data_IF_847542386091
#
_entry.id   IF_847542386091
#
_cell.length_a   1.000
_cell.length_b   1.000
_cell.length_c   1.000
_cell.angle_alpha   90.00
_cell.angle_beta   90.00
_cell.angle_gamma   90.00
#
_symmetry.space_group_name_H-M   'P 1'
#
loop_
_entity.id
_entity.type
_entity.pdbx_description
1 polymer ?
#
# COMPACT_ATOMS: atom_id res chain seq x y z
N UNK A 1 -20.18 -19.24 -23.14
CA UNK A 1 -18.75 -19.16 -22.77
C UNK A 1 -18.59 -17.73 -23.26
N UNK A 2 -18.28 -17.23 -22.37
CA UNK A 2 -18.19 -15.94 -22.88
C UNK A 2 -17.00 -15.11 -21.87
N UNK A 3 -15.85 -15.07 -21.84
CA UNK A 3 -14.93 -14.68 -20.99
C UNK A 3 -14.89 -13.33 -21.74
N UNK A 4 -14.66 -11.99 -20.80
CA UNK A 4 -15.12 -10.63 -20.91
C UNK A 4 -13.27 -10.25 -20.51
N UNK A 5 -12.39 -10.46 -21.32
CA UNK A 5 -10.95 -10.34 -21.05
C UNK A 5 -10.84 -8.83 -20.57
N UNK A 6 -11.07 -8.27 -18.93
CA UNK A 6 -10.69 -7.31 -18.41
C UNK A 6 -9.32 -7.19 -18.61
N UNK A 7 -8.75 -6.27 -20.23
CA UNK A 7 -7.71 -5.62 -20.20
C UNK A 7 -6.93 -4.72 -18.18
N UNK A 8 -6.26 -5.01 -17.92
CA UNK A 8 -5.98 -4.62 -16.74
C UNK A 8 -4.89 -3.80 -17.65
N UNK A 9 -4.81 -2.33 -17.68
CA UNK A 9 -3.81 -1.89 -18.33
C UNK A 9 -2.92 -1.28 -16.88
N UNK A 10 -1.82 -2.13 -16.68
CA UNK A 10 -0.53 -1.70 -16.15
C UNK A 10 -0.07 -0.85 -16.32
N UNK A 11 0.09 0.34 -16.01
CA UNK A 11 0.42 1.82 -16.63
C UNK A 11 2.06 1.49 -15.73
N UNK A 12 2.87 0.40 -16.44
CA UNK A 12 4.43 0.76 -16.35
C UNK A 12 5.33 2.69 -16.03
N UNK A 13 5.04 2.85 -14.51
CA UNK A 13 5.87 3.98 -14.49
C UNK A 13 7.31 3.58 -14.86
N UNK A 14 8.07 4.11 -16.00
CA UNK A 14 9.29 3.99 -16.32
C UNK A 14 10.01 5.31 -15.41
N UNK A 15 10.60 4.72 -14.40
CA UNK A 15 11.27 5.63 -13.57
C UNK A 15 12.84 5.91 -14.17
N UNK A 16 13.35 6.60 -14.70
CA UNK A 16 14.93 6.54 -16.05
C UNK A 16 15.74 7.24 -14.22
N UNK A 17 16.40 6.40 -13.98
CA UNK A 17 17.45 6.96 -12.60
C UNK A 17 18.45 8.10 -13.34
N UNK A 18 18.23 9.46 -13.74
CA UNK A 18 18.62 10.47 -13.85
C UNK A 18 19.67 11.07 -12.40
N UNK A 19 20.40 11.97 -12.06
CA UNK A 19 20.96 12.46 -11.06
C UNK A 19 19.81 13.23 -10.03
N UNK A 20 19.57 12.88 -9.10
CA UNK A 20 18.95 13.12 -8.29
C UNK A 20 18.61 14.87 -8.14
N UNK A 21 17.56 15.08 -9.22
CA UNK A 21 17.05 16.49 -8.99
C UNK A 21 16.11 16.72 -7.96
N UNK A 22 16.22 18.02 -6.81
CA UNK A 22 15.29 18.35 -6.42
C UNK A 22 14.28 18.18 -6.38
N UNK A 23 13.28 17.67 -5.53
CA UNK A 23 11.33 17.67 -6.11
C UNK A 23 11.01 18.69 -6.06
N UNK A 24 9.73 18.86 -7.11
CA UNK A 24 9.28 19.93 -7.20
C UNK A 24 7.95 19.28 -6.37
N UNK A 25 6.79 20.08 -6.01
CA UNK A 25 5.93 19.84 -5.36
C UNK A 25 4.97 19.26 -6.37
N UNK A 26 5.10 19.55 -7.99
CA UNK A 26 3.91 19.43 -8.60
C UNK A 26 4.69 17.52 -8.78
N UNK A 27 5.47 17.14 -8.81
CA UNK A 27 6.56 15.61 -9.15
C UNK A 27 5.87 15.25 -7.68
N UNK A 28 6.08 15.68 -6.95
CA UNK A 28 5.42 15.01 -5.16
C UNK A 28 4.23 14.40 -5.18
N UNK A 29 3.25 15.58 -5.76
CA UNK A 29 1.63 15.15 -5.92
C UNK A 29 1.73 14.05 -6.98
N UNK A 30 2.33 14.52 -8.02
CA UNK A 30 2.07 12.86 -8.91
C UNK A 30 2.52 11.81 -8.56
N UNK A 31 3.67 11.82 -7.63
CA UNK A 31 4.10 10.14 -7.66
C UNK A 31 3.00 9.87 -5.97
N UNK A 32 2.33 10.90 -5.31
CA UNK A 32 1.50 10.46 -4.45
C UNK A 32 0.07 9.65 -5.01
N UNK A 33 -0.16 10.56 -5.93
CA UNK A 33 -1.55 10.37 -7.26
C UNK A 33 -1.36 9.52 -7.40
N UNK A 34 0.23 8.85 -8.40
CA UNK A 34 0.20 7.49 -9.05
C UNK A 34 0.34 6.18 -7.66
N UNK A 35 0.73 6.57 -6.62
CA UNK A 35 0.57 5.62 -5.61
C UNK A 35 -0.81 5.14 -5.34
N UNK A 36 -1.40 6.71 -5.27
CA UNK A 36 -2.95 6.49 -4.69
C UNK A 36 -3.78 5.59 -5.84
N UNK A 37 -3.12 5.66 -6.94
CA UNK A 37 -3.85 4.69 -7.83
C UNK A 37 -3.92 3.11 -8.10
N UNK A 38 -2.20 2.91 -7.81
CA UNK A 38 -2.07 1.53 -7.36
C UNK A 38 -2.95 0.99 -6.14
N UNK A 39 -2.97 2.02 -5.08
CA UNK A 39 -3.68 1.16 -3.95
C UNK A 39 -5.46 1.04 -4.48
N UNK A 40 -6.04 1.96 -5.00
CA UNK A 40 -7.11 1.73 -6.01
C UNK A 40 -7.67 0.11 -6.70
N UNK A 41 -6.22 0.23 -7.47
CA UNK A 41 -5.90 -0.89 -8.15
C UNK A 41 -5.73 -2.21 -7.62
N UNK A 42 -5.31 -2.08 -6.76
CA UNK A 42 -5.30 -3.56 -5.63
C UNK A 42 -6.29 -3.84 -5.06
N UNK A 43 -7.09 -2.83 -4.52
CA UNK A 43 -7.95 -2.73 -3.59
C UNK A 43 -9.16 -3.68 -4.67
N UNK A 44 -9.24 -3.27 -6.15
CA UNK A 44 -10.34 -3.64 -7.04
C UNK A 44 -9.93 -5.17 -7.17
N UNK A 45 -8.62 -5.23 -7.54
CA UNK A 45 -8.13 -6.57 -7.35
C UNK A 45 -8.60 -8.17 -6.43
N UNK A 46 -8.74 -7.20 -4.78
CA UNK A 46 -9.31 -8.39 -4.02
C UNK A 46 -10.84 -7.86 -3.38
N UNK A 47 -11.38 -6.92 -3.68
CA UNK A 47 -12.75 -6.91 -3.33
C UNK A 47 -13.61 -8.34 -3.96
N UNK A 48 -13.27 -8.84 -4.81
CA UNK A 48 -14.03 -9.95 -6.10
C UNK A 48 -13.87 -11.09 -5.20
N UNK A 49 -12.70 -11.54 -3.95
CA UNK A 49 -11.59 -12.32 -3.37
C UNK A 49 -13.05 -12.88 -2.73
N UNK A 50 -13.40 -14.41 -2.63
CA UNK A 50 -14.15 -14.53 -1.63
C UNK A 50 -14.02 -16.48 -1.66
N UNK A 51 -14.72 -16.97 -0.27
CA UNK A 51 -14.35 -18.37 -0.34
C UNK A 51 -14.30 -19.24 -1.34
N UNK A 52 -15.04 -18.97 -2.39
CA UNK A 52 -15.71 -19.57 -3.59
C UNK A 52 -14.99 -19.61 -4.46
N UNK A 53 -13.60 -18.67 -4.47
CA UNK A 53 -12.20 -17.93 -5.47
C UNK A 53 -11.96 -19.72 -6.09
N UNK A 54 -11.31 -19.68 -6.75
CA UNK A 54 -10.54 -20.70 -7.25
C UNK A 54 -9.38 -20.51 -6.56
N UNK A 55 -8.25 -21.59 -5.99
CA UNK A 55 -7.02 -21.04 -5.85
C UNK A 55 -6.07 -20.57 -6.39
N UNK A 56 -6.41 -20.86 -7.42
CA UNK A 56 -4.89 -20.10 -8.78
C UNK A 56 -5.42 -18.67 -8.61
N UNK A 57 -6.62 -18.38 -8.51
CA UNK A 57 -6.74 -16.86 -8.95
C UNK A 57 -6.84 -16.02 -7.45
N UNK A 58 -6.95 -16.68 -6.44
CA UNK A 58 -6.67 -15.90 -4.71
C UNK A 58 -5.00 -16.36 -4.83
N UNK A 59 -4.12 -17.15 -5.02
CA UNK A 59 -2.81 -16.96 -5.31
C UNK A 59 -2.41 -15.98 -6.57
N UNK A 60 -3.04 -16.00 -7.64
CA UNK A 60 -2.36 -14.44 -8.59
C UNK A 60 -3.35 -13.28 -7.95
N UNK A 61 -4.08 -13.13 -6.96
CA UNK A 61 -4.41 -11.80 -6.35
C UNK A 61 -3.24 -11.21 -5.35
N UNK A 62 -2.84 -12.54 -4.67
CA UNK A 62 -1.91 -12.54 -3.87
C UNK A 62 -0.70 -12.01 -4.38
N UNK A 63 0.09 -12.54 -5.30
CA UNK A 63 1.09 -12.31 -5.94
C UNK A 63 0.84 -10.57 -6.56
N UNK A 64 -0.52 -9.92 -7.12
CA UNK A 64 -0.70 -8.41 -7.56
C UNK A 64 -0.63 -7.38 -6.65
N UNK A 65 -1.15 -7.71 -5.46
CA UNK A 65 -1.34 -6.87 -4.29
C UNK A 65 0.60 -7.24 -3.54
N UNK A 66 1.24 -8.16 -3.59
CA UNK A 66 2.62 -8.02 -3.27
C UNK A 66 2.85 -7.58 -4.68
N UNK A 67 2.78 -7.34 -5.49
CA UNK A 67 3.56 -6.49 -6.80
C UNK A 67 3.55 -4.85 -6.80
N UNK A 68 1.90 -4.42 -6.30
CA UNK A 68 1.78 -3.43 -6.15
C UNK A 68 2.43 -2.76 -5.18
N UNK A 69 1.92 -3.41 -3.41
CA UNK A 69 2.69 -2.99 -2.64
C UNK A 69 4.51 -2.50 -2.57
N UNK A 70 4.71 -3.63 -4.01
CA UNK A 70 6.70 -3.39 -3.88
C UNK A 70 6.68 -2.19 -4.94
N UNK A 71 6.04 -1.92 -5.99
CA UNK A 71 5.90 -0.62 -6.50
C UNK A 71 6.06 0.73 -5.56
N UNK A 72 4.43 1.03 -4.58
CA UNK A 72 4.80 1.26 -3.61
C UNK A 72 6.03 1.96 -2.79
N UNK A 73 6.50 0.72 -2.12
CA UNK A 73 7.45 0.98 -1.75
C UNK A 73 8.68 1.45 -2.09
N UNK A 74 9.07 1.05 -3.38
CA UNK A 74 9.95 1.79 -4.38
C UNK A 74 9.73 3.18 -5.18
N UNK A 75 8.53 3.98 -4.96
CA UNK A 75 7.88 4.94 -5.66
C UNK A 75 8.55 5.93 -4.28
N UNK A 76 8.01 5.57 -2.87
CA UNK A 76 8.47 6.18 -2.09
C UNK A 76 9.86 6.37 -1.52
N UNK A 77 10.52 4.95 -1.77
CA UNK A 77 11.82 5.09 -1.37
C UNK A 77 12.73 6.34 -1.84
N UNK A 78 11.92 6.24 -3.71
CA UNK A 78 12.97 7.22 -4.35
C UNK A 78 12.41 8.62 -4.53
N UNK A 79 11.02 8.59 -3.59
CA UNK A 79 10.59 10.65 -3.03
C UNK A 79 11.49 10.54 -1.97
N UNK A 80 11.48 10.02 -1.05
CA UNK A 80 12.44 10.10 0.13
C UNK A 80 14.03 10.49 -0.18
N UNK A 81 14.49 9.90 -1.10
CA UNK A 81 15.47 10.08 -1.63
C UNK A 81 15.64 11.47 -1.77
N UNK A 82 14.50 12.02 -2.96
CA UNK A 82 14.56 13.31 -3.76
C UNK A 82 14.75 13.96 -2.93
N UNK A 83 13.38 14.14 -1.65
CA UNK A 83 12.94 14.81 -0.23
C UNK A 83 14.40 15.19 0.29
N UNK A 84 15.23 14.22 0.46
CA UNK A 84 16.49 14.91 1.79
C UNK A 84 17.35 15.91 0.97
N UNK A 85 17.34 15.91 -0.49
CA UNK A 85 18.28 17.17 -1.41
C UNK A 85 17.18 18.22 -1.47
N UNK A 86 16.53 18.31 -1.36
CA UNK A 86 14.85 19.58 -1.76
C UNK A 86 14.85 20.55 -0.70
N UNK A 87 15.23 21.60 -0.76
CA UNK A 87 14.63 22.73 0.35
C UNK A 87 13.25 22.25 0.31
N UNK A 88 13.13 23.00 1.81
CA UNK A 88 11.92 23.40 1.68
C UNK A 88 10.59 23.88 0.72
N UNK A 89 9.54 23.41 0.74
CA UNK A 89 8.48 23.93 -0.07
C UNK A 89 7.79 25.46 0.59
N UNK A 90 7.51 26.05 -0.37
CA UNK A 90 6.66 27.77 0.00
C UNK A 90 5.31 26.81 0.56
N UNK A 91 4.37 27.78 1.32
CA UNK A 91 2.95 27.33 2.24
C UNK A 91 2.26 26.81 1.08
N UNK A 92 2.25 27.81 -0.21
CA UNK A 92 1.10 27.46 -1.16
C UNK A 92 1.02 25.89 -1.69
N UNK A 93 2.42 25.53 -2.17
CA UNK A 93 2.88 24.17 -2.73
C UNK A 93 2.69 22.90 -1.62
N UNK A 94 2.57 23.36 0.13
CA UNK A 94 2.49 22.82 1.52
C UNK A 94 1.04 22.15 1.18
N UNK A 95 0.11 23.26 0.86
CA UNK A 95 -1.27 23.06 1.06
C UNK A 95 -2.01 21.22 0.05
N UNK A 96 -1.35 21.78 -0.95
CA UNK A 96 -1.23 20.57 -2.23
C UNK A 96 -1.05 19.35 -1.97
N UNK A 97 0.40 19.15 -1.50
CA UNK A 97 0.84 17.81 -0.74
C UNK A 97 0.11 17.67 0.16
N UNK A 98 -0.47 18.22 1.12
CA UNK A 98 -1.54 17.79 2.18
C UNK A 98 -2.33 17.21 1.69
N UNK A 99 -3.11 17.61 0.97
CA UNK A 99 -4.37 17.29 0.66
C UNK A 99 -4.41 15.68 -0.17
N UNK A 100 -3.19 15.68 -1.73
CA UNK A 100 -2.55 14.23 -1.91
C UNK A 100 -2.24 13.89 -1.20
N UNK A 101 -1.63 13.82 0.23
CA UNK A 101 -1.35 13.13 1.19
C UNK A 101 -2.52 12.32 1.96
N UNK A 102 -3.53 13.03 2.22
CA UNK A 102 -4.74 12.51 2.92
C UNK A 102 -5.83 11.74 1.93
N UNK A 103 -5.89 12.18 0.69
CA UNK A 103 -6.58 11.83 -0.17
C UNK A 103 -5.54 9.94 -0.19
N UNK A 104 -4.07 9.84 -0.15
CA UNK A 104 -3.96 8.66 -0.16
C UNK A 104 -3.83 7.73 0.88
N UNK A 105 -3.61 8.58 2.17
CA UNK A 105 -4.30 7.61 3.40
C UNK A 105 -5.41 7.14 3.41
N UNK A 106 -6.71 7.81 2.89
CA UNK A 106 -7.92 7.31 3.40
C UNK A 106 -7.95 6.05 1.80
N UNK A 107 -7.84 6.07 0.93
CA UNK A 107 -7.52 5.14 0.20
C UNK A 107 -6.84 3.88 0.32
N UNK A 108 -5.39 3.97 1.27
CA UNK A 108 -4.56 2.95 1.32
C UNK A 108 -5.22 2.56 2.26
N UNK A 109 -5.74 3.37 3.78
CA UNK A 109 -6.58 2.45 4.88
C UNK A 109 -7.77 1.63 4.20
N UNK A 110 -8.16 1.76 3.42
CA UNK A 110 -9.47 1.08 2.22
C UNK A 110 -8.64 -0.10 1.93
N UNK A 111 -7.37 -0.16 1.23
CA UNK A 111 -7.00 -1.37 0.63
C UNK A 111 -6.45 -1.69 2.10
N UNK A 112 -5.67 -1.45 2.93
CA UNK A 112 -5.33 -2.62 4.27
C UNK A 112 -6.70 -3.11 4.88
N UNK A 113 -7.94 -2.53 4.98
CA UNK A 113 -9.23 -3.29 5.56
C UNK A 113 -9.52 -4.01 4.87
N UNK A 114 -9.41 -3.73 3.40
CA UNK A 114 -9.55 -5.00 2.69
C UNK A 114 -9.08 -6.34 3.10
N UNK A 115 -7.53 -6.24 2.67
CA UNK A 115 -6.23 -6.94 2.41
C UNK A 115 -6.73 -7.42 3.65
N UNK A 116 -6.76 -7.23 5.16
CA UNK A 116 -7.07 -7.47 6.93
C UNK A 116 -8.44 -8.24 6.48
N UNK A 117 -9.41 -7.89 6.02
CA UNK A 117 -10.37 -8.56 5.65
C UNK A 117 -10.52 -10.27 4.93
N UNK A 118 -9.27 -10.37 3.98
CA UNK A 118 -9.29 -11.49 3.14
C UNK A 118 -7.93 -12.20 3.90
N UNK A 119 -7.86 -11.70 5.12
CA UNK A 119 -6.92 -13.03 5.31
C UNK A 119 -6.89 -14.28 5.35
N UNK A 120 -8.38 -14.78 6.06
CA UNK A 120 -8.42 -16.13 6.01
C UNK A 120 -8.59 -16.51 4.98
N UNK A 121 -8.65 -16.30 3.66
CA UNK A 121 -8.23 -16.86 2.40
C UNK A 121 -7.08 -16.85 2.05
N UNK A 122 -6.23 -16.28 2.31
CA UNK A 122 -5.17 -16.24 1.66
C UNK A 122 -3.87 -17.12 2.84
N UNK A 123 -4.69 -17.02 4.33
CA UNK A 123 -4.19 -17.88 4.89
C UNK A 123 -4.48 -19.72 4.57
N UNK A 124 -5.76 -19.72 4.17
CA UNK A 124 -5.97 -21.52 3.89
C UNK A 124 -5.33 -21.97 2.79
N UNK A 125 -4.26 -20.78 1.92
CA UNK A 125 -3.81 -21.35 0.91
C UNK A 125 -2.12 -20.91 1.08
N UNK A 126 -2.08 -20.36 2.46
CA UNK A 126 -0.43 -20.28 2.52
C UNK A 126 -0.14 -19.26 1.90
N UNK A 127 -0.60 -18.04 1.62
CA UNK A 127 -0.58 -17.32 0.89
C UNK A 127 0.17 -15.68 1.68
N UNK A 128 0.10 -15.71 3.02
CA UNK A 128 0.25 -14.85 4.25
C UNK A 128 1.55 -14.29 3.92
N UNK A 129 2.58 -15.06 4.49
CA UNK A 129 3.91 -14.77 4.47
C UNK A 129 4.58 -13.83 3.17
N UNK A 130 4.34 -14.00 1.87
CA UNK A 130 4.90 -12.82 1.58
C UNK A 130 4.11 -11.39 1.63
N UNK A 131 2.87 -11.63 1.88
CA UNK A 131 2.34 -9.89 2.30
C UNK A 131 2.47 -9.94 3.51
N UNK A 132 2.66 -10.47 4.31
CA UNK A 132 3.46 -9.80 5.47
C UNK A 132 5.16 -9.40 5.69
N UNK A 133 5.96 -9.72 4.60
CA UNK A 133 7.04 -9.14 4.59
C UNK A 133 6.97 -7.59 3.77
N UNK A 134 6.15 -7.74 3.03
CA UNK A 134 5.65 -6.38 2.17
C UNK A 134 4.72 -5.21 2.83
N UNK A 135 3.87 -5.84 3.91
CA UNK A 135 3.57 -5.00 4.66
C UNK A 135 4.18 -4.13 5.96
N UNK A 136 5.02 -5.27 5.88
CA UNK A 136 6.61 -4.50 7.40
C UNK A 136 7.59 -3.37 6.60
N UNK A 137 7.63 -3.90 5.07
CA UNK A 137 8.69 -2.68 4.26
C UNK A 137 7.68 -1.46 3.94
N UNK A 138 6.33 -1.68 3.90
CA UNK A 138 5.32 -0.47 3.67
C UNK A 138 5.84 0.38 4.80
N UNK A 139 5.47 -0.18 5.90
CA UNK A 139 5.23 0.52 7.69
C UNK A 139 6.59 1.83 7.23
N UNK A 140 7.72 1.07 7.28
CA UNK A 140 9.22 1.68 7.20
C UNK A 140 9.06 2.58 6.43
N UNK A 141 8.62 2.46 4.99
CA UNK A 141 8.94 3.08 4.32
C UNK A 141 7.57 4.91 4.18
N UNK A 142 6.87 4.11 5.02
CA UNK A 142 5.57 5.50 5.92
C UNK A 142 6.04 6.10 6.63
N UNK A 143 7.19 5.74 7.55
CA UNK A 143 7.65 6.73 8.17
C UNK A 143 8.99 7.18 7.38
N UNK A 144 9.26 6.75 7.10
CA UNK A 144 10.65 7.87 6.30
C UNK A 144 10.20 8.79 5.53
N UNK A 145 9.03 8.23 4.43
CA UNK A 145 8.45 9.76 3.83
C UNK A 145 7.69 10.84 5.11
N UNK A 146 6.60 10.12 5.99
CA UNK A 146 6.78 11.46 6.55
C UNK A 146 7.66 12.07 7.36
N UNK A 147 8.34 11.64 7.92
CA UNK A 147 9.52 12.24 8.15
C UNK A 147 10.35 13.19 7.29
N UNK A 148 10.69 12.81 5.96
CA UNK A 148 10.98 13.60 5.01
C UNK A 148 10.00 14.60 4.77
N UNK A 149 9.16 14.52 4.59
CA UNK A 149 7.46 15.33 4.37
C UNK A 149 7.55 16.61 5.47
N UNK A 150 7.30 16.21 6.81
CA UNK A 150 8.22 17.26 8.02
C UNK A 150 8.82 17.87 7.39
N UNK A 151 10.22 17.78 7.15
CA UNK A 151 11.52 18.75 6.81
C UNK A 151 10.80 19.64 5.40
N UNK A 152 9.96 18.90 4.75
CA UNK A 152 9.67 19.42 3.60
C UNK A 152 8.73 20.73 3.49
N UNK A 153 7.45 20.57 4.50
CA UNK A 153 6.39 21.23 4.68
C UNK A 153 6.72 21.60 5.96
N UNK A 154 7.60 22.05 7.09
CA UNK A 154 7.37 22.24 8.37
C UNK A 154 6.20 22.91 8.32
N UNK A 155 5.45 24.00 7.67
CA UNK A 155 4.51 24.51 8.44
C UNK A 155 3.06 23.60 8.47
N UNK A 156 3.12 22.69 7.66
CA UNK A 156 2.12 21.63 8.08
C UNK A 156 2.53 20.30 8.04
N UNK A 157 3.40 20.23 9.45
CA UNK A 157 3.95 19.31 10.22
C UNK A 157 2.82 18.58 10.81
N UNK A 158 1.70 18.92 11.40
CA UNK A 158 0.57 18.65 12.28
C UNK A 158 -0.17 17.44 11.17
N UNK A 159 -0.37 18.17 10.26
CA UNK A 159 -1.38 17.44 9.27
C UNK A 159 -0.70 15.96 8.86
N UNK A 160 0.85 16.10 8.25
CA UNK A 160 1.88 14.75 8.46
C UNK A 160 1.87 14.01 9.19
N UNK A 161 1.97 14.74 10.55
CA UNK A 161 2.14 14.17 11.42
C UNK A 161 0.61 12.61 11.51
N UNK A 162 -0.16 13.93 11.71
CA UNK A 162 -1.42 12.78 12.11
C UNK A 162 -2.14 11.77 11.16
N UNK A 163 -1.44 12.51 9.54
CA UNK A 163 -1.55 11.17 8.42
C UNK A 163 -0.56 10.31 8.56
N UNK A 164 0.35 10.27 8.97
CA UNK A 164 1.29 9.39 9.49
C UNK A 164 0.68 8.47 10.77
N UNK A 165 0.53 8.82 11.32
CA UNK A 165 -0.39 8.21 12.67
C UNK A 165 -1.54 6.92 12.47
N UNK A 166 -2.43 7.71 11.80
CA UNK A 166 -3.41 7.38 11.18
C UNK A 166 -3.18 5.70 10.23
N UNK A 167 -2.50 6.18 9.38
CA UNK A 167 -1.61 4.82 8.72
C UNK A 167 -0.90 4.09 9.65
N UNK A 168 -0.13 4.40 10.00
CA UNK A 168 0.64 3.32 11.22
C UNK A 168 -0.44 2.26 11.85
N UNK A 169 -1.31 2.65 12.30
CA UNK A 169 -1.89 1.97 13.15
C UNK A 169 -2.65 1.00 12.32
N UNK A 170 -3.20 1.36 10.34
CA UNK A 170 -3.73 0.43 9.79
C UNK A 170 -2.79 -0.54 9.84
N UNK A 171 -1.90 0.36 9.29
CA UNK A 171 -0.46 -0.97 9.05
C UNK A 171 -0.21 -1.73 9.86
N UNK A 172 -0.14 -1.52 11.65
CA UNK A 172 0.15 -2.22 12.59
C UNK A 172 -0.64 -3.36 12.62
N UNK A 173 -1.97 -3.04 12.57
CA UNK A 173 -3.08 -4.04 12.49
C UNK A 173 -2.92 -4.85 11.21
N UNK A 174 -2.84 -4.55 10.18
CA UNK A 174 -2.35 -5.61 8.92
C UNK A 174 -1.37 -6.32 9.18
N UNK A 175 -0.13 -6.04 9.16
CA UNK A 175 1.01 -6.75 10.10
C UNK A 175 0.48 -7.87 10.77
N UNK A 176 0.07 -7.32 12.13
CA UNK A 176 -0.68 -8.06 13.36
C UNK A 176 -1.30 -9.40 12.75
N UNK A 177 -2.36 -8.96 12.19
CA UNK A 177 -3.31 -10.01 11.30
C UNK A 177 -2.44 -10.88 10.75
N UNK A 178 -1.96 -10.76 9.79
CA UNK A 178 -0.59 -11.18 8.70
C UNK A 178 0.48 -12.20 9.23
N UNK A 179 1.20 -11.86 10.45
CA UNK A 179 1.46 -12.42 11.76
C UNK A 179 1.27 -13.70 12.13
N UNK A 180 -0.41 -13.95 12.37
CA UNK A 180 -0.70 -15.09 12.66
C UNK A 180 -0.57 -16.66 12.52
N UNK A 181 -0.62 -17.74 12.93
CA UNK A 181 -0.06 -18.98 12.62
C UNK A 181 -1.58 -19.43 12.22
N UNK A 182 -1.61 -19.69 10.73
CA UNK A 182 -2.81 -20.49 10.60
C UNK A 182 -2.50 -22.00 10.16
N UNK A 183 -3.59 -22.39 10.50
CA UNK A 183 -4.12 -24.19 10.30
C UNK A 183 -4.74 -24.08 9.44
N UNK A 184 -4.72 -24.60 7.99
CA UNK A 184 -5.88 -24.53 6.76
C UNK A 184 -6.35 -25.56 7.29
N UNK A 185 -7.81 -25.25 6.88
CA UNK A 185 -9.61 -26.02 7.13
C UNK A 185 -9.14 -27.16 6.32
N UNK A 186 -9.93 -28.46 6.56
CA UNK A 186 -9.96 -29.59 5.59
C UNK A 186 -11.86 -29.29 5.56
N UNK A 187 -12.28 -28.18 5.46
CA UNK A 187 -14.11 -27.96 5.38
C UNK A 187 -13.90 -26.57 5.21
N UNK A 188 -13.21 -26.50 4.38
CA UNK A 188 -13.29 -24.92 3.50
C UNK A 188 -14.03 -25.29 2.36
N UNK A 189 -14.67 -24.41 2.18
CA UNK A 189 -14.87 -22.85 2.90
C UNK A 189 -15.95 -23.16 3.84
N UNK A 190 -16.86 -24.11 4.40
CA UNK A 190 -17.80 -24.10 5.67
C UNK A 190 -16.94 -23.67 6.56
N UNK A 191 -15.74 -23.96 7.13
CA UNK A 191 -14.80 -23.50 8.53
C UNK A 191 -13.63 -22.66 7.63
N UNK A 192 -13.49 -21.73 7.84
CA UNK A 192 -12.03 -20.86 7.97
C UNK A 192 -10.91 -21.47 8.46
N UNK A 193 -9.66 -20.94 8.51
CA UNK A 193 -8.94 -21.38 8.99
C UNK A 193 -8.61 -21.08 10.68
N UNK A 194 -7.97 -22.22 11.07
CA UNK A 194 -7.81 -21.00 12.60
C UNK A 194 -6.73 -20.72 12.79
N UNK A 195 -6.51 -19.21 13.00
CA UNK A 195 -5.40 -18.67 13.55
C UNK A 195 -5.22 -18.30 14.65
N UNK A 196 -3.81 -17.92 15.33
CA UNK A 196 -3.69 -17.34 16.34
C UNK A 196 -2.48 -17.07 16.58
N UNK A 197 -2.32 -15.63 17.40
CA UNK A 197 -1.47 -14.31 17.57
C UNK A 197 0.04 -15.16 17.92
N UNK A 198 1.07 -14.59 17.51
CA UNK A 198 1.90 -15.58 17.82
C UNK A 198 2.97 -14.01 18.43
#
# INVERSE_FOLDING_TARGET
MLFRSVATCIVGVLFTQGALAALTPARLVTSIEAVTAASKDANTALVSISTSTKVADVKTSGKKLVAAFTTIVQSVTADVAAINVTPAFADDAADTVVNALTDFVLVHQILLSTVIGKHSIFAQFAVTTPITAILRALEAQVDALAFGLINLIPTRKPDVQESRKSLDASLTIAISTYREVCIPSPFYPSKGPTCVSV
#
